data_IF_194323292896
#
_entry.id   IF_194323292896
#
_cell.length_a   1.000
_cell.length_b   1.000
_cell.length_c   1.000
_cell.angle_alpha   90.00
_cell.angle_beta   90.00
_cell.angle_gamma   90.00
#
_symmetry.space_group_name_H-M   'P 1'
#
loop_
_entity.id
_entity.type
_entity.pdbx_description
1 polymer ?
#
# COMPACT_ATOMS: atom_id res chain seq x y z
N UNK A 1 -29.03 5.68 -1.93
CA UNK A 1 -29.97 6.74 -0.82
C UNK A 1 -29.73 5.76 0.87
N UNK A 2 -28.99 6.06 1.73
CA UNK A 2 -28.78 6.11 3.35
C UNK A 2 -29.91 4.90 3.52
N UNK A 3 -30.94 4.35 2.95
CA UNK A 3 -32.14 3.79 3.99
C UNK A 3 -31.47 2.56 4.68
N UNK A 4 -30.74 2.45 5.46
CA UNK A 4 -30.06 1.28 6.21
C UNK A 4 -29.53 1.52 7.61
N UNK A 5 -29.19 3.07 7.56
CA UNK A 5 -28.56 3.66 8.91
C UNK A 5 -30.41 4.24 9.39
N UNK A 6 -30.79 3.98 9.28
CA UNK A 6 -32.36 4.72 9.83
C UNK A 6 -33.62 3.75 10.31
N UNK A 7 -33.47 2.61 10.17
CA UNK A 7 -33.88 1.23 10.15
C UNK A 7 -34.19 0.57 11.48
N UNK A 8 -33.59 0.37 12.36
CA UNK A 8 -32.83 -0.45 13.60
C UNK A 8 -32.04 0.48 14.14
N UNK A 9 -32.34 -0.33 15.78
CA UNK A 9 -31.20 0.39 16.88
C UNK A 9 -30.22 0.69 16.48
N UNK A 10 -29.50 -0.55 16.06
CA UNK A 10 -28.52 -0.73 15.65
C UNK A 10 -27.25 0.44 14.38
N UNK A 11 -28.18 0.55 13.86
CA UNK A 11 -28.43 1.78 12.57
C UNK A 11 -27.94 3.06 12.50
N UNK A 12 -29.27 2.74 13.89
CA UNK A 12 -28.56 4.47 14.29
C UNK A 12 -27.73 4.41 15.38
N UNK A 13 -27.28 3.36 16.38
CA UNK A 13 -26.12 3.63 17.14
C UNK A 13 -25.00 3.63 16.17
N UNK A 14 -24.74 2.71 15.39
CA UNK A 14 -23.79 3.12 13.82
C UNK A 14 -23.56 4.55 13.39
N UNK A 15 -24.75 5.15 12.92
CA UNK A 15 -24.81 6.14 12.77
C UNK A 15 -24.41 7.17 13.47
N UNK A 16 -24.34 7.17 14.83
CA UNK A 16 -24.28 8.40 15.94
C UNK A 16 -22.55 7.90 16.27
N UNK A 17 -22.40 6.97 16.20
CA UNK A 17 -20.59 6.22 15.74
C UNK A 17 -20.22 6.91 15.14
N UNK A 18 -20.30 6.93 13.59
CA UNK A 18 -19.57 7.46 12.18
C UNK A 18 -20.28 8.61 11.98
N UNK A 19 -19.74 9.79 12.82
CA UNK A 19 -20.33 11.02 13.34
C UNK A 19 -19.99 12.01 11.94
N UNK A 20 -18.98 11.36 11.09
CA UNK A 20 -18.87 12.34 9.58
C UNK A 20 -19.40 11.71 8.91
N UNK A 21 -20.06 12.39 7.85
CA UNK A 21 -20.99 12.37 6.56
C UNK A 21 -20.23 13.08 5.60
N UNK A 22 -19.62 12.76 4.65
CA UNK A 22 -19.22 12.62 3.68
C UNK A 22 -19.39 12.57 2.04
N UNK A 23 -20.25 13.05 1.04
CA UNK A 23 -20.82 12.62 0.05
C UNK A 23 -20.15 12.43 -1.01
N UNK A 24 -19.15 11.30 -1.51
CA UNK A 24 -17.99 10.95 -2.38
C UNK A 24 -18.58 9.98 -3.62
N UNK A 25 -17.96 9.56 -4.52
CA UNK A 25 -17.81 8.59 -4.96
C UNK A 25 -17.27 7.86 -4.89
N UNK A 26 -17.71 6.58 -4.30
CA UNK A 26 -17.31 5.40 -4.92
C UNK A 26 -16.75 4.73 -6.36
N UNK A 27 -15.46 4.27 -6.39
CA UNK A 27 -15.00 3.42 -7.78
C UNK A 27 -14.93 2.14 -7.27
N UNK A 28 -15.49 1.34 -7.75
CA UNK A 28 -15.16 -0.35 -7.96
C UNK A 28 -15.71 -0.97 -8.93
N UNK A 29 -14.15 -1.75 -8.91
CA UNK A 29 -14.18 -2.36 -10.36
C UNK A 29 -15.11 -1.20 -11.35
N UNK A 30 -15.57 -1.63 -12.88
CA UNK A 30 -15.84 -0.81 -13.78
C UNK A 30 -17.13 0.20 -13.12
N UNK A 31 -17.47 0.52 -12.26
CA UNK A 31 -18.47 0.79 -11.65
C UNK A 31 -18.51 2.19 -10.64
N UNK A 32 -18.59 3.64 -10.88
CA UNK A 32 -18.52 4.86 -10.36
C UNK A 32 -20.07 4.90 -9.76
N UNK A 33 -20.42 4.93 -8.13
CA UNK A 33 -21.43 5.20 -7.42
C UNK A 33 -21.62 6.23 -6.70
N UNK A 34 -22.47 7.19 -7.05
CA UNK A 34 -22.65 8.33 -5.72
C UNK A 34 -22.72 7.44 -4.19
N UNK A 35 -21.84 7.71 -3.37
CA UNK A 35 -22.08 7.01 -2.08
C UNK A 35 -21.97 8.04 -0.36
N UNK A 36 -21.89 7.93 0.31
CA UNK A 36 -21.24 8.29 2.05
C UNK A 36 -20.33 7.83 2.30
N UNK A 37 -18.79 8.44 2.25
CA UNK A 37 -17.51 7.91 3.36
C UNK A 37 -17.90 8.18 5.01
N UNK A 38 -18.74 7.11 5.18
CA UNK A 38 -18.86 7.14 7.08
C UNK A 38 -17.76 7.22 7.92
N UNK A 39 -17.19 8.58 8.30
CA UNK A 39 -15.64 8.02 9.31
C UNK A 39 -16.12 8.74 10.87
N UNK A 40 -15.10 7.45 11.97
CA UNK A 40 -15.34 8.33 12.96
C UNK A 40 -13.94 8.72 13.08
N UNK A 41 -13.70 9.89 13.30
CA UNK A 41 -11.85 10.67 13.36
C UNK A 41 -11.48 9.98 14.52
N UNK A 42 -11.29 9.71 15.60
CA UNK A 42 -10.79 9.20 16.50
C UNK A 42 -10.18 7.68 16.17
N UNK A 43 -10.83 6.96 15.28
CA UNK A 43 -10.66 5.61 15.46
C UNK A 43 -10.15 5.01 13.84
N UNK A 44 -11.03 6.06 12.84
CA UNK A 44 -10.46 5.25 11.89
C UNK A 44 -9.24 5.49 10.78
N UNK A 45 -8.90 5.32 10.09
CA UNK A 45 -7.45 5.73 9.52
C UNK A 45 -7.80 6.12 7.91
N UNK A 46 -7.41 7.05 7.76
CA UNK A 46 -7.87 7.95 6.44
C UNK A 46 -6.30 7.48 5.67
N UNK A 47 -6.41 6.65 4.67
CA UNK A 47 -5.59 6.48 3.66
C UNK A 47 -5.58 7.32 2.37
N UNK A 48 -4.41 8.09 2.32
CA UNK A 48 -5.12 9.16 1.29
C UNK A 48 -3.12 8.60 -0.14
N UNK A 49 -3.80 8.52 -1.38
CA UNK A 49 -3.18 8.83 -2.70
C UNK A 49 -2.75 10.46 -2.73
N UNK A 50 -1.27 11.02 -1.85
CA UNK A 50 -0.60 12.14 -2.32
C UNK A 50 -1.03 13.23 -1.24
N UNK A 51 -0.59 14.37 -1.13
CA UNK A 51 -0.32 15.24 -0.24
C UNK A 51 -1.16 16.09 -0.78
N UNK A 52 -1.08 16.75 -2.28
CA UNK A 52 -1.59 18.02 -2.15
C UNK A 52 -3.12 18.28 -2.02
N UNK A 53 -4.30 16.75 -1.88
CA UNK A 53 -5.84 17.36 -1.30
C UNK A 53 -5.96 17.16 0.14
N UNK A 54 -4.98 16.72 0.80
CA UNK A 54 -4.57 16.21 2.72
C UNK A 54 -5.73 17.56 3.11
N UNK A 55 -4.82 18.99 3.41
CA UNK A 55 -5.16 19.88 4.52
C UNK A 55 -6.16 20.44 3.81
N UNK A 56 -7.21 20.33 2.46
CA UNK A 56 -8.61 20.70 2.60
C UNK A 56 -9.68 19.65 2.72
N UNK A 57 -9.23 18.07 2.33
CA UNK A 57 -9.88 16.66 3.26
C UNK A 57 -9.95 17.41 4.71
N UNK A 58 -8.66 17.30 5.53
CA UNK A 58 -9.00 17.59 6.91
C UNK A 58 -9.44 18.55 7.75
N UNK A 59 -9.42 19.64 6.73
CA UNK A 59 -9.98 20.69 6.95
C UNK A 59 -11.62 20.72 6.82
N UNK A 60 -11.86 20.10 5.58
CA UNK A 60 -13.94 19.83 5.73
C UNK A 60 -13.91 18.60 6.50
N UNK A 61 -13.18 17.63 6.78
CA UNK A 61 -13.72 16.73 7.87
C UNK A 61 -13.87 17.63 9.17
N UNK A 62 -12.96 18.67 9.59
CA UNK A 62 -12.87 18.91 11.39
C UNK A 62 -14.23 19.69 11.08
N UNK A 63 -14.55 20.71 9.87
CA UNK A 63 -15.77 21.43 9.80
C UNK A 63 -17.33 20.79 9.73
N UNK A 64 -17.41 19.09 9.40
CA UNK A 64 -18.24 18.44 9.12
C UNK A 64 -18.00 17.69 11.15
N UNK A 65 -16.87 17.43 11.28
CA UNK A 65 -16.87 16.41 12.73
C UNK A 65 -18.23 17.54 13.86
N UNK A 66 -19.42 17.08 14.53
CA UNK A 66 -19.52 17.99 15.89
C UNK A 66 -18.76 18.02 16.59
N UNK A 67 -17.79 17.36 17.13
CA UNK A 67 -16.87 17.47 17.91
C UNK A 67 -15.75 18.21 17.57
N UNK A 68 -15.18 18.49 16.37
CA UNK A 68 -14.18 19.12 15.56
C UNK A 68 -13.05 18.66 16.26
N UNK A 69 -13.23 17.28 16.33
CA UNK A 69 -11.89 16.34 16.78
C UNK A 69 -10.98 16.39 14.88
N UNK A 70 -11.80 16.05 14.13
CA UNK A 70 -10.65 16.25 12.45
C UNK A 70 -9.68 15.05 12.44
N UNK A 71 -9.14 14.90 11.29
CA UNK A 71 -7.81 14.11 11.04
C UNK A 71 -7.26 13.45 12.19
N UNK A 72 -7.01 12.55 12.34
CA UNK A 72 -5.82 12.10 13.28
C UNK A 72 -4.96 10.91 13.46
N UNK A 73 -5.76 10.07 12.77
CA UNK A 73 -5.16 8.90 11.83
C UNK A 73 -4.82 8.83 10.27
N UNK A 74 -3.70 9.15 9.93
CA UNK A 74 -3.42 9.44 8.71
C UNK A 74 -2.55 8.10 8.04
N UNK A 75 -2.83 7.55 6.79
CA UNK A 75 -2.12 7.06 6.00
C UNK A 75 -1.84 7.78 4.96
N UNK A 76 -0.42 7.59 4.71
CA UNK A 76 -0.23 8.93 3.36
C UNK A 76 0.29 7.22 2.51
N UNK A 77 -0.05 7.63 1.14
CA UNK A 77 0.94 6.67 0.11
C UNK A 77 1.47 7.99 -0.59
N UNK A 78 3.12 8.05 -0.82
CA UNK A 78 3.56 9.01 -1.39
C UNK A 78 4.19 8.13 -2.73
N UNK A 79 3.72 7.49 -3.37
CA UNK A 79 4.29 6.77 -5.07
C UNK A 79 3.31 7.09 -6.15
N UNK A 80 4.31 7.56 -7.26
CA UNK A 80 3.64 7.41 -8.72
C UNK A 80 3.17 5.66 -8.38
N UNK A 81 2.45 5.07 -9.47
CA UNK A 81 1.99 3.79 -9.83
C UNK A 81 3.01 2.98 -10.40
N UNK A 82 3.44 1.45 -10.29
CA UNK A 82 3.49 0.73 -11.01
C UNK A 82 4.74 0.77 -12.30
N UNK A 83 4.58 2.23 -12.91
CA UNK A 83 5.23 2.69 -13.99
C UNK A 83 6.00 3.45 -13.86
N UNK A 84 7.63 3.05 -13.99
CA UNK A 84 8.46 4.38 -13.55
C UNK A 84 8.67 5.32 -14.48
N UNK A 85 7.72 5.89 -14.93
CA UNK A 85 7.09 7.11 -15.84
C UNK A 85 7.22 8.42 -14.79
N UNK A 86 6.33 8.37 -14.04
CA UNK A 86 6.51 9.28 -12.73
C UNK A 86 6.60 9.80 -11.38
N UNK A 87 7.84 10.62 -12.17
CA UNK A 87 8.57 10.89 -10.51
C UNK A 87 7.18 12.07 -9.86
N UNK A 88 6.82 11.37 -9.11
CA UNK A 88 6.13 12.61 -8.19
C UNK A 88 7.86 12.77 -7.12
N UNK A 89 8.40 13.72 -7.12
CA UNK A 89 9.20 13.71 -6.24
C UNK A 89 8.23 14.28 -4.87
N UNK A 90 8.77 13.79 -3.67
CA UNK A 90 8.09 13.63 -2.31
C UNK A 90 7.78 15.00 -1.91
N UNK A 91 7.42 15.87 -2.62
CA UNK A 91 7.06 17.33 -2.69
C UNK A 91 5.99 17.11 -1.56
N UNK A 92 6.02 17.82 -0.19
CA UNK A 92 4.84 17.99 0.34
C UNK A 92 4.60 19.38 0.12
N UNK A 93 4.84 20.19 -0.97
CA UNK A 93 5.05 21.17 -1.70
C UNK A 93 3.27 21.21 -1.87
N UNK A 94 2.58 22.17 -1.47
CA UNK A 94 1.01 21.98 -1.90
C UNK A 94 0.98 24.29 -1.68
N UNK A 95 -0.03 23.94 -2.73
CA UNK A 95 -0.67 25.30 -2.89
C UNK A 95 -1.83 25.78 -1.79
N UNK A 96 -2.17 25.02 -0.76
CA UNK A 96 -2.65 24.94 0.26
C UNK A 96 -2.28 25.94 1.77
N UNK A 97 -3.28 26.70 2.06
CA UNK A 97 -3.09 28.04 3.24
C UNK A 97 -2.01 27.04 4.35
N UNK A 98 -0.66 27.56 4.25
CA UNK A 98 -0.30 27.03 5.47
C UNK A 98 -0.55 26.99 6.76
N UNK A 99 -1.29 27.93 7.02
CA UNK A 99 -2.33 27.42 8.18
C UNK A 99 -3.37 26.63 8.39
N UNK A 100 -4.11 26.24 7.44
CA UNK A 100 -4.98 24.70 7.26
C UNK A 100 -3.64 23.38 7.85
N UNK A 101 -2.40 23.43 6.73
CA UNK A 101 -1.54 22.62 7.02
C UNK A 101 -1.36 22.50 8.15
N UNK A 102 -0.73 23.02 9.12
CA UNK A 102 -0.03 23.40 10.37
C UNK A 102 -1.41 23.15 11.57
N UNK A 103 -2.47 23.40 11.32
CA UNK A 103 -4.10 22.78 12.44
C UNK A 103 -4.32 21.23 11.64
N UNK A 104 -4.10 20.95 10.62
CA UNK A 104 -4.34 19.56 10.27
C UNK A 104 -3.25 18.99 10.89
N UNK A 105 -2.10 19.05 10.60
CA UNK A 105 -0.81 18.11 11.37
C UNK A 105 -1.40 17.94 12.76
N UNK A 106 -0.83 19.16 13.47
CA UNK A 106 -1.35 19.22 14.74
C UNK A 106 -2.15 18.22 15.48
N UNK A 107 -2.98 18.13 14.83
CA UNK A 107 -4.23 17.12 15.32
C UNK A 107 -3.74 15.47 14.85
N UNK A 108 -2.45 15.48 14.16
CA UNK A 108 -2.44 13.78 14.18
C UNK A 108 -1.65 12.97 15.40
N UNK A 109 -2.20 12.11 15.52
CA UNK A 109 -1.82 10.95 16.87
C UNK A 109 -1.42 9.55 16.15
N UNK A 110 -1.60 9.62 14.71
CA UNK A 110 -0.90 8.28 14.02
C UNK A 110 -0.52 9.15 12.65
N UNK A 111 0.74 8.55 12.34
CA UNK A 111 0.93 9.40 10.55
C UNK A 111 1.67 7.36 10.09
N UNK A 112 0.72 7.28 9.27
CA UNK A 112 1.62 5.81 8.69
C UNK A 112 2.37 6.00 6.69
N UNK A 113 3.66 5.89 6.94
CA UNK A 113 3.72 5.84 5.61
C UNK A 113 3.34 4.72 4.89
N UNK A 114 2.74 4.66 3.83
CA UNK A 114 2.55 3.60 3.17
C UNK A 114 3.74 3.71 2.47
N UNK A 115 4.24 2.03 2.06
CA UNK A 115 5.58 1.51 1.45
C UNK A 115 4.83 0.84 0.94
N UNK A 116 4.29 -0.20 -0.52
CA UNK A 116 4.31 -1.17 -1.18
C UNK A 116 5.60 -1.65 -2.01
N UNK A 117 6.33 -2.21 -0.93
CA UNK A 117 7.17 -2.67 -0.62
C UNK A 117 7.93 -3.86 -1.22
N UNK A 118 7.01 -4.29 -2.52
CA UNK A 118 7.40 -5.64 -2.92
C UNK A 118 7.00 -5.73 -4.40
N UNK A 119 8.53 -5.44 -4.78
CA UNK A 119 8.42 -5.22 -6.40
C UNK A 119 9.64 -5.94 -7.17
N UNK A 120 10.14 -6.94 -7.79
CA UNK A 120 11.00 -6.51 -8.84
C UNK A 120 10.53 -5.39 -9.88
N UNK A 121 11.76 -4.48 -9.69
CA UNK A 121 11.89 -3.29 -10.78
C UNK A 121 11.85 -3.28 -12.41
N UNK A 122 12.06 -5.01 -12.59
CA UNK A 122 12.64 -5.18 -14.00
C UNK A 122 11.59 -5.72 -14.43
N UNK A 123 9.83 -6.18 -14.13
CA UNK A 123 9.25 -6.48 -14.93
C UNK A 123 8.27 -5.18 -15.73
N UNK A 124 8.08 -4.37 -14.44
CA UNK A 124 6.95 -3.11 -15.33
C UNK A 124 8.13 -2.06 -16.23
N UNK A 125 9.02 -2.08 -16.33
CA UNK A 125 9.87 -0.92 -17.08
C UNK A 125 9.21 -0.96 -18.72
N UNK A 126 8.56 -1.86 -19.32
CA UNK A 126 8.09 -1.94 -20.75
C UNK A 126 6.33 -1.42 -20.73
N UNK A 127 6.16 -0.87 -22.21
CA UNK A 127 4.84 -0.84 -22.35
C UNK A 127 4.26 -2.06 -22.44
N UNK A 128 4.86 -3.41 -23.47
CA UNK A 128 4.72 -4.55 -23.63
C UNK A 128 4.65 -5.84 -22.20
N UNK A 129 5.36 -4.60 -21.05
CA UNK A 129 5.17 -5.53 -20.40
C UNK A 129 3.64 -4.92 -19.34
N UNK A 130 3.58 -3.56 -19.61
CA UNK A 130 2.25 -3.52 -18.74
C UNK A 130 0.69 -4.41 -19.34
N UNK A 131 0.99 -5.42 -19.99
CA UNK A 131 0.55 -6.58 -19.97
C UNK A 131 0.37 -7.98 -19.53
N UNK A 132 1.71 -7.74 -18.52
CA UNK A 132 2.51 -9.01 -18.09
C UNK A 132 2.86 -8.42 -16.77
N UNK A 133 1.82 -9.13 -15.64
CA UNK A 133 2.59 -9.04 -15.14
C UNK A 133 3.03 -10.95 -15.14
N UNK A 134 3.72 -11.63 -15.86
CA UNK A 134 4.58 -12.63 -15.87
C UNK A 134 4.98 -12.77 -14.30
N UNK A 135 4.32 -13.39 -13.39
CA UNK A 135 4.39 -14.51 -12.05
C UNK A 135 5.40 -15.02 -11.99
N UNK A 136 6.59 -14.59 -12.79
CA UNK A 136 7.83 -15.56 -12.66
C UNK A 136 8.74 -15.61 -10.83
N UNK A 137 7.70 -14.54 -10.29
CA UNK A 137 7.82 -14.51 -8.43
C UNK A 137 6.63 -14.73 -8.29
N UNK A 138 6.34 -15.73 -7.33
CA UNK A 138 5.27 -15.73 -6.65
C UNK A 138 5.22 -14.70 -5.44
N UNK A 139 4.10 -14.30 -4.86
CA UNK A 139 3.96 -13.14 -3.56
C UNK A 139 4.85 -13.78 -2.40
N UNK A 140 5.69 -13.63 -2.03
CA UNK A 140 6.56 -14.27 -0.92
C UNK A 140 5.31 -14.31 0.30
N UNK A 141 4.80 -15.46 0.23
CA UNK A 141 4.22 -16.34 1.61
C UNK A 141 4.29 -15.09 2.42
N UNK A 142 5.83 -14.31 3.17
CA UNK A 142 5.62 -13.61 4.17
C UNK A 142 5.47 -12.57 4.34
N UNK A 143 4.96 -11.76 2.80
CA UNK A 143 4.38 -10.34 2.98
C UNK A 143 3.10 -10.78 3.18
N UNK A 144 1.91 -10.06 3.81
CA UNK A 144 0.73 -9.68 3.54
C UNK A 144 0.06 -8.95 2.43
N UNK A 145 -1.08 -9.71 1.77
CA UNK A 145 -1.85 -9.33 0.69
C UNK A 145 -2.42 -8.21 0.86
N UNK A 146 -2.63 -7.08 0.40
CA UNK A 146 -3.37 -5.97 0.91
C UNK A 146 -4.44 -6.49 -0.01
N UNK A 147 -5.48 -6.61 0.52
CA UNK A 147 -7.09 -6.47 -0.01
C UNK A 147 -7.73 -5.45 -0.24
N UNK A 148 -8.88 -5.51 -0.96
CA UNK A 148 -9.56 -3.86 -1.01
C UNK A 148 -10.47 -3.56 0.16
N UNK A 149 -10.59 -4.66 1.10
CA UNK A 149 -11.18 -4.49 2.35
C UNK A 149 -10.99 -3.53 3.49
N UNK A 150 -11.75 -2.53 3.73
CA UNK A 150 -11.34 -1.32 4.57
C UNK A 150 -10.92 -1.30 6.08
N UNK A 151 -11.70 -2.49 6.38
CA UNK A 151 -12.11 -3.14 8.00
C UNK A 151 -10.45 -4.29 7.79
N UNK A 152 -9.99 -4.01 9.22
CA UNK A 152 -9.37 -4.97 9.55
C UNK A 152 -9.32 -5.13 11.19
N UNK A 153 -8.82 -6.07 11.87
CA UNK A 153 -7.99 -6.44 13.11
C UNK A 153 -6.98 -6.55 13.28
N UNK A 154 -6.18 -5.25 14.11
CA UNK A 154 -4.85 -5.52 14.69
C UNK A 154 -4.73 -6.97 15.78
N UNK A 155 -3.13 -7.58 15.01
CA UNK A 155 -2.43 -8.26 15.90
C UNK A 155 -1.15 -8.00 16.63
N UNK A 156 -0.59 -7.49 17.58
CA UNK A 156 0.52 -7.30 18.12
C UNK A 156 1.60 -7.83 17.93
N UNK A 157 1.51 -9.36 17.08
CA UNK A 157 2.74 -9.69 16.60
C UNK A 157 1.94 -10.68 15.13
N UNK A 158 2.85 -10.46 14.36
CA UNK A 158 2.60 -11.47 12.95
C UNK A 158 3.13 -12.70 13.92
N UNK A 159 3.14 -14.33 13.62
CA UNK A 159 3.44 -15.25 14.07
C UNK A 159 4.16 -15.84 13.32
N UNK A 160 3.84 -15.37 11.58
CA UNK A 160 5.20 -16.06 10.59
C UNK A 160 6.45 -15.31 10.95
N UNK A 161 7.60 -15.69 10.67
CA UNK A 161 8.71 -15.80 10.63
C UNK A 161 9.47 -14.47 9.58
N UNK A 162 9.11 -13.18 10.11
CA UNK A 162 8.98 -11.90 9.57
C UNK A 162 10.33 -11.73 8.79
N UNK A 163 11.65 -12.47 9.44
CA UNK A 163 12.80 -12.30 8.93
C UNK A 163 13.33 -12.57 7.44
N UNK A 164 12.88 -13.64 6.69
CA UNK A 164 12.17 -13.58 5.11
C UNK A 164 12.19 -12.89 4.65
N UNK A 165 11.50 -11.63 5.14
CA UNK A 165 10.80 -10.88 4.11
C UNK A 165 11.47 -10.42 3.61
N UNK A 166 13.05 -9.74 3.61
CA UNK A 166 13.76 -8.51 2.98
C UNK A 166 13.74 -9.28 1.41
N UNK A 167 13.77 -10.18 1.21
CA UNK A 167 14.75 -11.27 0.26
C UNK A 167 13.74 -11.00 -1.07
N UNK A 168 12.78 -10.74 -0.59
CA UNK A 168 11.77 -10.01 -1.92
C UNK A 168 11.41 -8.76 -2.26
N UNK A 169 11.93 -7.73 -1.33
CA UNK A 169 12.00 -6.12 -1.24
C UNK A 169 13.07 -5.72 -2.07
N UNK A 170 12.08 -4.61 -3.31
CA UNK A 170 12.83 -3.38 -3.62
C UNK A 170 13.47 -2.93 -2.81
N UNK A 171 14.72 -2.64 -2.52
CA UNK A 171 15.78 -2.04 -1.97
C UNK A 171 15.87 -0.57 -2.46
N UNK A 172 15.77 -0.39 -3.94
CA UNK A 172 15.16 1.11 -4.16
C UNK A 172 13.77 1.78 -3.39
N UNK A 173 12.72 0.71 -3.03
CA UNK A 173 11.47 1.28 -2.34
C UNK A 173 11.79 1.97 -0.70
N UNK A 174 13.08 1.46 -0.08
CA UNK A 174 13.16 1.73 1.35
C UNK A 174 14.15 3.22 1.22
N UNK A 175 14.78 2.67 0.45
CA UNK A 175 15.94 4.07 0.08
C UNK A 175 14.88 5.38 -0.46
N UNK A 176 13.95 5.46 -0.99
CA UNK A 176 13.01 6.39 -1.49
C UNK A 176 12.28 6.32 -0.29
N UNK A 177 11.80 5.57 0.76
CA UNK A 177 10.63 5.70 1.98
C UNK A 177 11.62 6.72 3.01
N UNK A 178 12.83 5.99 2.75
CA UNK A 178 14.02 7.00 3.57
C UNK A 178 13.78 8.58 3.41
N UNK A 179 13.82 8.88 1.87
CA UNK A 179 13.55 10.13 1.61
C UNK A 179 12.61 11.20 1.76
N UNK A 180 11.60 10.15 1.68
CA UNK A 180 9.70 10.82 1.83
C UNK A 180 10.01 11.09 3.56
N UNK A 181 10.08 10.16 4.16
CA UNK A 181 10.62 10.42 5.52
C UNK A 181 11.54 11.51 6.47
N UNK A 182 12.39 11.68 5.55
CA UNK A 182 13.40 12.57 5.58
C UNK A 182 12.78 13.84 5.25
N UNK A 183 12.03 14.40 3.71
CA UNK A 183 11.08 15.25 3.23
C UNK A 183 10.40 15.63 4.31
N UNK A 184 9.56 14.80 4.91
CA UNK A 184 8.68 15.06 5.85
C UNK A 184 8.52 15.60 7.00
N UNK A 185 10.08 14.99 7.96
CA UNK A 185 10.54 16.05 8.95
C UNK A 185 11.12 17.33 8.38
N UNK A 186 11.62 17.69 7.48
CA UNK A 186 12.39 18.93 6.96
C UNK A 186 11.47 19.49 6.66
N UNK A 187 10.07 19.45 6.53
CA UNK A 187 9.08 20.49 5.78
C UNK A 187 8.25 20.72 7.52
N UNK A 188 8.31 19.61 8.35
CA UNK A 188 7.73 20.22 9.82
C UNK A 188 8.61 21.36 10.34
N UNK A 189 10.27 21.10 10.45
CA UNK A 189 10.79 21.67 10.71
C UNK A 189 10.71 23.68 10.04
N UNK A 190 10.63 23.30 8.64
CA UNK A 190 10.65 24.86 7.77
C UNK A 190 8.90 25.38 8.28
N UNK A 191 7.58 24.60 8.55
CA UNK A 191 7.05 25.18 8.84
C UNK A 191 6.48 25.39 10.04
N UNK A 192 7.65 25.29 10.85
CA UNK A 192 7.63 25.48 12.59
C UNK A 192 6.93 24.70 12.92
N UNK A 193 6.25 23.43 12.99
CA UNK A 193 5.61 22.37 13.89
C UNK A 193 6.86 21.65 14.16
N UNK A 194 7.21 22.18 15.46
CA UNK A 194 7.60 20.91 16.93
C UNK A 194 7.07 19.65 16.70
N UNK A 195 7.82 18.40 15.99
CA UNK A 195 7.43 17.11 16.22
C UNK A 195 7.02 16.47 17.57
N UNK A 196 5.79 16.57 17.94
CA UNK A 196 5.48 16.10 18.66
C UNK A 196 5.37 14.37 19.45
N UNK A 197 6.30 14.53 19.77
CA UNK A 197 6.31 12.98 20.80
C UNK A 197 5.14 11.84 20.94
N UNK A 198 4.44 12.60 21.06
CA UNK A 198 3.17 11.77 21.03
C UNK A 198 2.56 11.22 19.95
N UNK A 199 3.07 11.79 18.84
CA UNK A 199 2.76 11.47 17.69
C UNK A 199 3.01 9.93 17.40
N UNK A 200 2.29 8.94 17.12
CA UNK A 200 2.43 7.67 16.31
C UNK A 200 3.13 7.66 14.87
N UNK A 201 4.64 7.66 14.75
CA UNK A 201 4.69 7.48 13.32
C UNK A 201 5.23 5.98 12.91
N UNK A 202 4.80 4.99 12.23
CA UNK A 202 4.66 3.99 11.54
C UNK A 202 4.69 3.56 10.43
N UNK A 203 5.32 2.23 9.75
CA UNK A 203 4.93 2.25 8.09
C UNK A 203 4.18 1.00 7.81
N UNK A 204 3.48 1.03 6.84
CA UNK A 204 2.86 0.56 6.79
C UNK A 204 3.04 -0.49 5.22
N UNK A 205 3.41 -1.45 5.25
CA UNK A 205 4.06 -2.60 4.60
C UNK A 205 3.03 -3.87 3.72
N UNK A 206 3.16 -3.83 2.36
CA UNK A 206 1.40 -5.31 2.20
C UNK A 206 2.66 -5.21 0.82
N UNK A 207 2.22 -6.68 0.08
CA UNK A 207 2.24 -7.34 -1.09
C UNK A 207 0.56 -6.13 -1.68
N UNK A 208 1.17 -5.52 -2.81
CA UNK A 208 -0.09 -4.33 -3.89
C UNK A 208 -1.23 -5.69 -4.28
N UNK A 209 -1.93 -5.80 -4.07
CA UNK A 209 -2.82 -6.32 -5.09
C UNK A 209 -3.36 -5.18 -6.05
N UNK A 210 -1.90 -5.20 -6.52
CA UNK A 210 -2.20 -4.24 -8.28
C UNK A 210 -3.80 -4.14 -8.58
N UNK A 211 -4.82 -3.19 -8.31
CA UNK A 211 -6.18 -2.74 -8.96
C UNK A 211 -5.88 -3.09 -10.79
N UNK A 212 -6.17 -3.90 -11.31
CA UNK A 212 -5.98 -3.43 -13.01
C UNK A 212 -6.77 -2.41 -13.50
N UNK A 213 -7.97 -2.09 -12.58
CA UNK A 213 -8.88 -0.66 -12.71
C UNK A 213 -8.31 1.09 -12.65
N UNK A 214 -7.26 0.60 -11.01
CA UNK A 214 -6.72 1.79 -11.06
C UNK A 214 -5.45 1.79 -11.95
N UNK A 215 -5.06 0.68 -13.04
CA UNK A 215 -3.80 0.71 -13.80
C UNK A 215 -4.96 1.32 -14.62
N UNK A 216 -6.06 0.95 -15.54
CA UNK A 216 -6.89 1.37 -16.67
C UNK A 216 -7.30 2.97 -16.47
N UNK A 217 -7.57 3.25 -15.20
CA UNK A 217 -8.25 4.58 -14.88
C UNK A 217 -7.13 5.97 -15.18
N UNK A 218 -5.80 5.25 -14.34
CA UNK A 218 -4.38 6.43 -14.63
C UNK A 218 -4.26 6.14 -15.71
N UNK A 219 -4.04 5.43 -16.69
CA UNK A 219 -3.70 5.20 -18.09
C UNK A 219 -4.85 5.85 -18.90
N UNK A 220 -6.42 5.88 -18.97
CA UNK A 220 -6.85 6.65 -19.62
C UNK A 220 -6.77 8.01 -18.96
N UNK A 221 -6.63 8.66 -18.04
CA UNK A 221 -6.46 9.94 -17.45
C UNK A 221 -5.28 10.15 -18.03
N UNK A 222 -3.86 9.87 -18.56
CA UNK A 222 -3.24 10.47 -19.06
C UNK A 222 -2.09 10.40 -20.84
N UNK A 223 -3.78 9.41 -21.02
CA UNK A 223 -3.31 8.56 -22.82
C UNK A 223 -3.26 10.62 -23.72
N UNK A 224 -3.83 11.32 -23.07
CA UNK A 224 -3.08 12.58 -24.04
C UNK A 224 -1.69 13.46 -23.72
N UNK A 225 -0.94 12.22 -24.04
CA UNK A 225 0.42 12.99 -24.80
C UNK A 225 1.39 11.91 -25.76
N UNK A 226 0.92 11.29 -26.45
CA UNK A 226 1.87 10.63 -27.89
C UNK A 226 1.73 11.16 -29.05
N UNK A 227 1.96 12.28 -29.15
CA UNK A 227 2.79 12.70 -30.68
C UNK A 227 3.71 12.41 -31.08
N UNK A 228 4.69 12.37 -29.96
CA UNK A 228 6.01 12.72 -30.55
C UNK A 228 6.35 11.02 -29.79
N UNK A 229 6.41 9.64 -30.50
CA UNK A 229 7.77 8.85 -30.70
C UNK A 229 7.47 7.62 -31.97
N UNK A 230 8.62 7.39 -32.56
CA UNK A 230 8.54 6.59 -33.91
C UNK A 230 7.54 5.19 -33.39
N UNK A 231 7.15 4.49 -33.94
CA UNK A 231 6.92 2.65 -34.46
C UNK A 231 7.79 2.40 -34.84
N UNK A 232 8.27 1.29 -34.48
CA UNK A 232 8.66 0.08 -34.81
C UNK A 232 9.15 -1.24 -33.49
N UNK A 233 8.45 -2.03 -33.50
CA UNK A 233 9.10 -2.95 -32.86
C UNK A 233 7.77 -3.84 -32.65
N UNK A 234 7.91 -4.66 -33.32
CA UNK A 234 7.36 -6.19 -33.56
C UNK A 234 6.68 -6.50 -32.60
N UNK A 235 4.96 -7.00 -31.64
CA UNK A 235 4.55 -7.34 -30.76
C UNK A 235 5.12 -8.94 -31.11
N UNK A 236 5.35 -9.96 -29.88
CA UNK A 236 5.23 -11.06 -29.84
C UNK A 236 4.33 -11.44 -29.40
N UNK A 237 3.54 -12.83 -30.24
CA UNK A 237 2.28 -13.49 -29.44
C UNK A 237 1.94 -13.52 -28.16
N UNK A 238 1.32 -12.50 -27.27
CA UNK A 238 0.90 -12.62 -25.76
C UNK A 238 -0.19 -14.06 -25.55
N UNK A 239 0.05 -14.78 -25.40
CA UNK A 239 -1.04 -15.78 -24.91
C UNK A 239 -0.87 -16.36 -23.11
N UNK A 240 -0.48 -15.20 -22.53
CA UNK A 240 -0.79 -15.05 -20.81
C UNK A 240 -1.42 -13.75 -20.77
N UNK A 241 -3.00 -13.94 -20.41
CA UNK A 241 -4.17 -13.20 -20.32
C UNK A 241 -4.48 -13.15 -18.98
N UNK A 242 -4.17 -13.52 -17.73
CA UNK A 242 -4.78 -13.53 -16.20
C UNK A 242 -4.66 -12.04 -15.67
N UNK A 243 -5.24 -11.03 -15.39
CA UNK A 243 -5.35 -10.12 -14.81
C UNK A 243 -5.53 -10.58 -13.21
N UNK A 244 -4.76 -9.42 -12.20
CA UNK A 244 -4.37 -9.40 -11.13
C UNK A 244 -6.00 -9.92 -10.50
N UNK A 245 -6.38 -10.56 -9.86
CA UNK A 245 -7.44 -10.88 -9.50
C UNK A 245 -7.58 -9.88 -7.98
N UNK A 246 -8.34 -9.50 -8.25
CA UNK A 246 -8.61 -7.39 -6.61
C UNK A 246 -9.29 -8.54 -5.97
N UNK A 247 -8.65 -8.80 -4.62
CA UNK A 247 -9.45 -10.10 -3.61
C UNK A 247 -10.32 -8.33 -2.50
N UNK A 248 -11.50 -8.90 -2.72
CA UNK A 248 -12.72 -8.00 -1.91
C UNK A 248 -13.45 -8.73 -1.07
N UNK A 249 -13.54 -10.04 -0.95
CA UNK A 249 -14.30 -11.10 -0.25
C UNK A 249 -13.71 -12.85 0.12
N UNK A 250 -14.23 -13.74 1.07
CA UNK A 250 -13.50 -14.69 0.94
C UNK A 250 -13.21 -15.50 0.10
N UNK A 251 -14.27 -16.23 -0.83
CA UNK A 251 -13.94 -16.66 -1.98
C UNK A 251 -13.14 -16.06 -2.83
N UNK A 252 -12.99 -14.87 -2.98
CA UNK A 252 -12.04 -14.42 -3.91
C UNK A 252 -10.41 -14.67 -3.30
N UNK A 253 -10.36 -14.86 -1.93
CA UNK A 253 -8.91 -14.55 -0.93
C UNK A 253 -8.70 -15.85 -0.95
N UNK A 254 -9.76 -17.36 -1.10
CA UNK A 254 -9.09 -18.89 -0.77
C UNK A 254 -9.00 -18.61 -2.11
N UNK A 255 -9.36 -18.55 -3.74
CA UNK A 255 -9.19 -18.10 -5.19
C UNK A 255 -7.54 -18.09 -4.95
N UNK A 256 -7.62 -16.96 -4.69
CA UNK A 256 -5.96 -15.95 -4.73
C UNK A 256 -4.69 -17.26 -4.07
N UNK A 257 -5.33 -17.38 -2.38
CA UNK A 257 -3.87 -18.26 -2.41
C UNK A 257 -4.28 -19.98 -2.49
N UNK A 258 -5.44 -20.35 -3.11
CA UNK A 258 -5.07 -21.57 -4.17
C UNK A 258 -4.21 -21.33 -5.40
N UNK A 259 -4.57 -20.42 -6.25
CA UNK A 259 -3.89 -20.14 -6.86
C UNK A 259 -2.32 -19.82 -7.09
N UNK A 260 -1.79 -18.98 -5.67
CA UNK A 260 -0.42 -19.28 -5.37
C UNK A 260 -0.37 -20.16 -4.85
N UNK A 261 -0.55 -21.35 -4.54
CA UNK A 261 0.24 -22.34 -4.07
C UNK A 261 0.73 -23.34 -5.22
N UNK A 262 -0.47 -23.56 -6.38
CA UNK A 262 -0.11 -23.48 -7.70
C UNK A 262 0.78 -22.97 -8.31
N UNK A 263 0.93 -21.85 -8.72
CA UNK A 263 2.31 -21.62 -8.91
C UNK A 263 3.63 -21.36 -8.66
N UNK A 264 3.56 -21.65 -7.52
CA UNK A 264 4.87 -21.41 -6.38
C UNK A 264 4.68 -23.45 -6.96
N UNK A 265 4.10 -24.43 -6.99
CA UNK A 265 4.78 -25.72 -7.28
C UNK A 265 4.98 -25.50 -8.64
N UNK A 266 5.07 -24.99 -9.43
CA UNK A 266 5.11 -24.88 -11.15
C UNK A 266 6.68 -24.32 -11.01
N UNK A 267 6.85 -23.28 -10.14
CA UNK A 267 7.79 -22.91 -10.27
C UNK A 267 9.10 -23.73 -9.62
N UNK A 268 8.64 -24.34 -8.49
CA UNK A 268 9.59 -25.19 -7.97
C UNK A 268 9.94 -26.53 -9.10
N UNK A 269 9.52 -27.05 -9.66
CA UNK A 269 9.03 -28.08 -10.70
C UNK A 269 9.69 -27.87 -11.72
N UNK A 270 9.89 -26.60 -12.14
CA UNK A 270 10.70 -25.96 -13.17
C UNK A 270 12.04 -25.71 -12.11
N UNK A 271 12.10 -25.06 -11.27
CA UNK A 271 13.85 -25.25 -10.87
C UNK A 271 14.39 -26.37 -10.47
N UNK A 272 13.91 -27.74 -10.38
CA UNK A 272 13.78 -28.82 -10.38
C UNK A 272 14.32 -29.45 -11.72
N UNK A 273 13.46 -29.44 -12.66
CA UNK A 273 14.06 -29.73 -13.91
C UNK A 273 15.10 -29.01 -14.63
N UNK A 274 15.65 -27.62 -14.70
CA UNK A 274 16.77 -26.80 -15.20
C UNK A 274 17.86 -27.37 -13.79
N UNK A 275 18.55 -28.65 -14.36
CA UNK A 275 19.93 -28.58 -13.57
C UNK A 275 21.00 -27.73 -13.39
N UNK A 276 20.86 -26.82 -14.20
CA UNK A 276 22.24 -26.21 -14.65
C UNK A 276 22.76 -25.01 -13.50
N UNK A 277 21.65 -24.57 -12.82
CA UNK A 277 22.21 -24.05 -11.60
C UNK A 277 21.36 -23.92 -10.43
N UNK A 278 20.60 -24.89 -9.87
CA UNK A 278 19.76 -24.71 -8.95
C UNK A 278 20.48 -23.97 -7.30
N UNK A 279 19.87 -23.10 -6.96
CA UNK A 279 19.94 -22.29 -5.87
C UNK A 279 19.37 -23.30 -4.74
N UNK A 280 20.04 -24.34 -3.74
CA UNK A 280 19.20 -24.45 -2.55
C UNK A 280 18.71 -23.99 -1.97
N UNK A 281 19.39 -22.50 -1.47
CA UNK A 281 18.68 -21.65 -1.01
C UNK A 281 16.84 -21.46 -0.89
N UNK A 282 16.81 -21.19 -2.56
CA UNK A 282 15.64 -20.49 -3.43
C UNK A 282 14.55 -21.76 -3.08
N UNK A 283 15.30 -22.87 -3.34
CA UNK A 283 14.83 -24.54 -3.51
C UNK A 283 14.07 -24.50 -2.13
N UNK A 284 14.57 -24.37 -0.78
CA UNK A 284 14.76 -24.36 0.52
C UNK A 284 12.95 -23.22 1.08
N UNK A 285 13.62 -21.98 0.52
CA UNK A 285 12.21 -20.75 0.51
C UNK A 285 10.77 -21.57 -0.04
N UNK A 286 11.47 -21.93 -1.49
CA UNK A 286 10.13 -22.06 -1.96
C UNK A 286 9.18 -23.70 -1.34
N UNK A 287 9.98 -24.64 -0.62
CA UNK A 287 10.01 -25.52 -0.10
C UNK A 287 8.95 -25.47 1.16
N UNK A 288 8.70 -24.19 1.95
CA UNK A 288 8.55 -24.15 2.78
C UNK A 288 6.50 -24.14 2.61
N UNK A 289 6.35 -25.11 2.51
CA UNK A 289 4.80 -25.49 1.61
C UNK A 289 3.53 -25.13 2.64
N UNK A 290 4.20 -25.02 3.74
CA UNK A 290 3.37 -24.76 5.61
C UNK A 290 2.77 -23.13 5.46
N UNK A 291 3.12 -22.64 4.58
CA UNK A 291 2.95 -20.87 4.58
C UNK A 291 1.82 -20.04 3.86
N UNK A 292 0.75 -19.81 4.43
CA UNK A 292 -0.32 -19.67 3.20
C UNK A 292 -0.34 -17.89 3.40
N UNK A 293 -0.30 -16.98 2.25
CA UNK A 293 -0.69 -15.47 2.35
C UNK A 293 -1.77 -15.26 3.50
N UNK A 294 -1.40 -14.09 3.72
CA UNK A 294 -1.87 -13.50 5.27
C UNK A 294 -3.21 -12.31 4.21
N UNK A 295 -4.41 -12.45 4.76
CA UNK A 295 -4.79 -10.95 4.03
C UNK A 295 -4.73 -9.73 5.05
N UNK A 296 -4.41 -8.76 4.29
CA UNK A 296 -3.75 -7.70 5.33
C UNK A 296 -2.51 -6.86 4.89
N UNK A 297 -2.00 -6.07 5.58
CA UNK A 297 -0.85 -5.44 6.06
C UNK A 297 -0.09 -5.48 6.99
N UNK A 298 1.23 -5.05 7.09
CA UNK A 298 1.76 -4.91 8.28
C UNK A 298 2.23 -3.65 8.96
N UNK A 299 2.29 -3.17 10.07
CA UNK A 299 2.57 -2.04 10.57
C UNK A 299 3.78 -1.84 11.51
N UNK A 300 5.08 -1.59 11.16
CA UNK A 300 6.45 -1.59 11.93
C UNK A 300 6.09 0.33 12.30
N UNK A 301 6.96 -0.08 13.32
CA UNK A 301 7.55 1.47 14.13
C UNK A 301 8.18 1.97 13.26
N UNK A 302 8.62 3.60 13.27
CA UNK A 302 9.18 3.97 12.47
C UNK A 302 10.55 3.69 12.84
N UNK A 303 11.09 4.00 13.81
CA UNK A 303 12.49 3.38 14.01
C UNK A 303 13.13 1.66 13.47
N UNK A 304 11.84 1.26 13.11
CA UNK A 304 12.44 -0.09 11.84
C UNK A 304 13.11 0.38 10.19
N UNK A 305 12.88 1.77 10.44
CA UNK A 305 13.92 2.27 9.03
C UNK A 305 15.15 3.03 9.49
N UNK A 306 16.53 2.16 9.14
CA UNK A 306 17.38 3.16 9.66
C UNK A 306 17.99 4.27 9.13
N UNK A 307 18.60 4.73 10.44
CA UNK A 307 19.22 6.58 10.03
C UNK A 307 20.36 6.02 9.23
N UNK A 308 20.73 6.79 8.25
CA UNK A 308 21.87 6.82 7.44
C UNK A 308 22.05 8.22 6.22
N UNK A 309 22.67 8.46 7.18
CA UNK A 309 23.06 10.09 6.56
C UNK A 309 23.42 9.72 5.28
N UNK A 310 22.84 10.28 4.22
CA UNK A 310 23.27 9.84 2.92
C UNK A 310 23.67 11.34 2.18
N UNK A 311 25.07 10.98 2.36
CA UNK A 311 26.29 12.22 2.09
C UNK A 311 26.59 11.70 0.75
N UNK A 312 27.05 12.43 -0.19
CA UNK A 312 26.93 12.34 -1.76
C UNK A 312 27.85 11.56 -2.48
N UNK A 313 28.17 10.10 -2.19
CA UNK A 313 28.84 9.42 -2.53
C UNK A 313 27.97 8.02 -2.60
N UNK A 314 27.53 7.45 -4.00
CA UNK A 314 26.48 6.53 -4.24
C UNK A 314 26.41 4.77 -4.15
N UNK A 315 27.62 4.41 -4.54
CA UNK A 315 27.34 2.98 -4.69
C UNK A 315 27.55 2.10 -3.36
N UNK A 316 28.84 2.80 -2.55
CA UNK A 316 29.07 1.60 -1.51
C UNK A 316 28.26 1.88 -0.47
N UNK A 317 27.45 2.90 -0.34
CA UNK A 317 26.24 3.00 0.64
C UNK A 317 24.94 2.11 0.45
N UNK A 318 25.18 2.10 -0.58
CA UNK A 318 23.20 0.91 -0.41
C UNK A 318 23.74 -0.39 0.12
N UNK A 319 24.77 -1.32 0.07
CA UNK A 319 25.14 -2.19 1.08
C UNK A 319 25.19 -2.13 2.30
N UNK A 320 25.26 -1.16 2.85
CA UNK A 320 25.58 -0.64 4.08
C UNK A 320 23.96 -0.14 4.32
N UNK A 321 23.31 0.04 3.68
CA UNK A 321 21.76 0.34 4.40
C UNK A 321 20.93 -1.00 4.77
N UNK A 322 21.08 -1.59 2.99
CA UNK A 322 21.01 -2.88 3.25
C UNK A 322 20.91 -3.69 4.37
N UNK A 323 22.07 -3.71 4.95
CA UNK A 323 22.91 -4.86 5.92
C UNK A 323 22.28 -4.05 7.34
N UNK A 324 22.30 -2.70 7.54
CA UNK A 324 21.19 -1.94 8.68
C UNK A 324 19.80 -2.18 8.89
N UNK A 325 19.14 -2.34 7.56
CA UNK A 325 17.87 -2.42 7.29
C UNK A 325 17.56 -4.17 7.59
N UNK A 326 18.14 -4.79 7.30
CA UNK A 326 18.20 -6.42 7.64
C UNK A 326 17.98 -6.46 9.31
N UNK A 327 19.25 -5.58 9.71
CA UNK A 327 19.37 -5.74 11.11
C UNK A 327 17.94 -5.13 11.90
N UNK A 328 17.31 -4.14 11.44
CA UNK A 328 16.41 -3.31 11.90
C UNK A 328 15.13 -3.90 12.24
N UNK A 329 15.09 -4.59 10.91
CA UNK A 329 13.42 -5.24 10.70
C UNK A 329 13.61 -7.15 11.69
N UNK A 330 15.25 -7.62 11.50
CA UNK A 330 15.24 -8.53 12.67
C UNK A 330 15.02 -8.22 13.67
N UNK A 331 15.09 -7.01 14.23
CA UNK A 331 14.96 -6.47 15.74
C UNK A 331 13.06 -6.42 16.14
N UNK A 332 12.71 -5.77 15.16
CA UNK A 332 11.17 -5.53 15.14
C UNK A 332 10.03 -6.74 14.45
N UNK A 333 9.79 -7.19 15.53
CA UNK A 333 7.99 -7.31 14.95
C UNK A 333 7.17 -6.82 14.33
N UNK A 334 6.49 -6.79 13.18
CA UNK A 334 5.52 -5.61 12.88
C UNK A 334 4.60 -6.14 13.80
N UNK A 335 3.27 -5.78 13.44
CA UNK A 335 1.99 -6.02 14.05
C UNK A 335 1.16 -6.22 12.77
N UNK A 336 0.48 -7.14 12.93
CA UNK A 336 -0.25 -7.69 11.50
C UNK A 336 -1.46 -7.23 11.89
N UNK A 337 -2.44 -6.59 10.59
CA UNK A 337 -3.48 -5.98 10.51
C UNK A 337 -4.03 -6.50 9.29
N UNK A 338 -5.05 -7.70 10.04
CA UNK A 338 -5.19 -8.76 8.86
C UNK A 338 -7.06 -8.56 8.70
N UNK A 339 -7.47 -8.13 7.47
CA UNK A 339 -8.68 -7.79 7.23
C UNK A 339 -9.72 -8.81 7.27
N UNK A 340 -10.46 -8.03 7.49
CA UNK A 340 -11.88 -8.72 7.81
C UNK A 340 -12.79 -9.11 6.75
N UNK A 341 -12.31 -10.32 5.98
CA UNK A 341 -12.98 -10.63 4.43
C UNK A 341 -14.39 -10.84 4.82
N UNK A 342 -15.49 -10.44 4.32
CA UNK A 342 -17.03 -10.97 4.40
C UNK A 342 -17.26 -12.20 3.22
N UNK A 343 -18.43 -12.92 3.58
CA UNK A 343 -18.57 -14.03 3.27
C UNK A 343 -19.15 -13.42 1.78
N UNK A 344 -18.97 -13.92 0.71
CA UNK A 344 -20.04 -13.02 -0.45
C UNK A 344 -21.50 -13.13 -0.31
N UNK A 345 -22.07 -11.79 -0.47
CA UNK A 345 -23.45 -11.46 -0.12
C UNK A 345 -23.58 -10.59 -1.24
N UNK A 346 -24.59 -11.37 -2.11
CA UNK A 346 -24.13 -10.39 -3.56
C UNK A 346 -25.48 -9.09 -3.55
N UNK A 347 -26.11 -9.09 -2.00
CA UNK A 347 -27.45 -8.52 -1.20
C UNK A 347 -26.42 -7.23 -0.98
N UNK A 348 -25.37 -6.60 -0.45
CA UNK A 348 -24.89 -6.09 0.21
C UNK A 348 -24.02 -4.61 -0.87
N UNK A 349 -24.75 -4.55 -2.08
CA UNK A 349 -23.81 -3.71 -3.42
C UNK A 349 -25.44 -2.65 -3.58
#
# INVERSE_FOLDING_TARGET
MSKLFVTTLESRAAKKFYRVHIPCKYVHMTSTYDGILYLNPELDIIHVFGWAYFPELANHIWKLDPLHVGVVNLALQTYGSCCKYYYFGSSFKTDCDLDKIKVAIRRLKRFIFVCHGVYESETCQYRENRRRPDRDIPSSPFVPVKPHVPAFQTMEQDPRAVGDFLDGVDRMEFSRLRAVVDDWFEYLEEWGINNDPAVLYQIMMSYPDCDPEIIVSENACWAHDVSDQLSDVSTPNSTLTKPVQAVYDRDDAIAFAENEIEERKRILDQLLEDESEVDDEEVEKLSRQDVTPAFGFWLFPLDALPVVKLAANSEMRIGDFDTELQEQFKKHTPQLCLSHLPGYNPQYL
#
